data_IF_983664764479
#
_entry.id   IF_983664764479
#
_cell.length_a   1.000
_cell.length_b   1.000
_cell.length_c   1.000
_cell.angle_alpha   90.00
_cell.angle_beta   90.00
_cell.angle_gamma   90.00
#
_symmetry.space_group_name_H-M   'P 1'
#
loop_
_entity.id
_entity.type
_entity.pdbx_description
1 polymer ?
#
# COMPACT_ATOMS: atom_id res chain seq x y z
N UNK A 1 14.84 2.13 -28.87
CA UNK A 1 13.62 2.13 -27.61
C UNK A 1 13.94 2.91 -26.35
N UNK A 2 13.20 3.26 -26.33
CA UNK A 2 13.57 4.67 -25.41
C UNK A 2 12.84 4.06 -24.16
N UNK A 3 13.37 4.10 -22.81
CA UNK A 3 12.89 3.34 -21.48
C UNK A 3 12.45 4.79 -20.76
N UNK A 4 10.82 4.34 -20.94
CA UNK A 4 10.45 5.83 -19.90
C UNK A 4 11.82 5.75 -18.57
N UNK A 5 10.95 7.35 -18.40
CA UNK A 5 11.84 7.78 -17.10
C UNK A 5 11.25 6.84 -15.78
N UNK A 6 11.57 5.88 -15.02
CA UNK A 6 11.09 5.51 -14.06
C UNK A 6 11.30 5.84 -12.85
N UNK A 7 10.28 6.17 -11.71
CA UNK A 7 10.30 6.69 -10.68
C UNK A 7 10.28 5.41 -9.71
N UNK A 8 11.17 5.28 -8.72
CA UNK A 8 10.74 4.13 -7.92
C UNK A 8 11.36 4.92 -6.25
N UNK A 9 10.09 4.52 -5.47
CA UNK A 9 10.19 4.67 -3.76
C UNK A 9 9.53 3.45 -2.86
N UNK A 10 10.48 3.89 -1.71
CA UNK A 10 9.63 3.06 -0.56
C UNK A 10 8.21 3.08 -0.17
N UNK A 11 7.52 2.60 0.17
CA UNK A 11 5.82 2.41 0.77
C UNK A 11 6.00 1.53 2.14
N UNK A 12 6.72 2.97 3.18
CA UNK A 12 6.61 1.86 4.86
C UNK A 12 5.54 0.82 4.98
N UNK A 13 6.14 -0.13 5.55
CA UNK A 13 5.04 -0.87 6.26
C UNK A 13 4.20 -0.10 7.73
N UNK A 14 3.27 -0.37 8.14
CA UNK A 14 2.84 0.12 8.76
C UNK A 14 2.29 -0.59 10.31
N UNK A 15 2.77 0.19 11.51
CA UNK A 15 2.26 -0.94 12.59
C UNK A 15 1.42 0.25 13.54
N UNK A 16 0.14 -0.40 14.38
CA UNK A 16 -0.28 -0.10 15.43
C UNK A 16 0.04 -0.55 16.54
N UNK A 17 0.84 -0.17 17.12
CA UNK A 17 1.76 0.11 18.06
C UNK A 17 0.89 -0.26 19.41
N UNK A 18 -0.74 0.90 19.31
CA UNK A 18 -1.95 0.41 20.01
C UNK A 18 -3.73 0.89 19.37
N UNK A 19 -4.13 0.02 19.34
CA UNK A 19 -5.30 0.00 18.84
C UNK A 19 -6.76 0.28 20.09
N UNK A 20 -7.71 1.43 20.08
CA UNK A 20 -8.75 1.07 21.00
C UNK A 20 -10.08 1.52 19.67
N UNK A 21 -10.81 0.62 19.96
CA UNK A 21 -11.81 0.67 19.43
C UNK A 21 -13.05 1.45 19.98
N UNK A 22 -13.40 2.15 20.17
CA UNK A 22 -14.09 3.23 20.82
C UNK A 22 -15.74 3.46 20.70
N UNK A 23 -16.38 2.65 19.20
CA UNK A 23 -17.67 2.65 18.99
C UNK A 23 -17.97 2.69 17.39
N UNK A 24 -19.25 2.37 17.40
CA UNK A 24 -19.38 2.24 15.94
C UNK A 24 -20.27 3.62 15.70
N UNK A 25 -20.05 4.11 14.54
CA UNK A 25 -20.69 5.53 14.05
C UNK A 25 -21.73 5.26 12.78
N UNK A 26 -22.42 6.13 12.63
CA UNK A 26 -23.65 6.10 11.89
C UNK A 26 -23.53 5.46 10.32
N UNK A 27 -22.13 5.65 9.96
CA UNK A 27 -21.72 5.44 8.62
C UNK A 27 -20.86 3.52 8.73
N UNK A 28 -21.04 3.01 10.07
CA UNK A 28 -20.87 1.71 9.47
C UNK A 28 -19.71 1.58 10.31
N UNK A 29 -18.79 2.12 10.03
CA UNK A 29 -17.88 2.05 10.83
C UNK A 29 -17.30 2.68 12.01
N UNK A 30 -16.13 2.33 12.82
CA UNK A 30 -15.97 2.64 14.05
C UNK A 30 -15.27 3.51 14.03
N UNK A 31 -15.01 4.29 15.48
CA UNK A 31 -13.80 5.86 16.01
C UNK A 31 -12.77 4.58 16.37
N UNK A 32 -11.72 5.13 16.25
CA UNK A 32 -10.54 4.13 16.47
C UNK A 32 -9.35 5.36 17.06
N UNK A 33 -8.70 5.07 18.30
CA UNK A 33 -7.91 5.82 18.84
C UNK A 33 -6.57 4.70 18.63
N UNK A 34 -5.82 5.14 18.00
CA UNK A 34 -4.44 4.24 17.67
C UNK A 34 -3.00 5.51 17.84
N UNK A 35 -2.42 4.29 18.09
CA UNK A 35 -0.25 4.92 17.96
C UNK A 35 -0.20 4.30 16.52
N UNK A 36 0.77 4.94 15.89
CA UNK A 36 1.07 4.22 14.75
C UNK A 36 2.62 4.78 14.46
N UNK A 37 3.62 3.29 14.29
CA UNK A 37 4.47 3.60 13.81
C UNK A 37 4.72 2.94 12.36
N UNK A 38 5.80 3.21 11.80
CA UNK A 38 6.00 3.49 10.42
C UNK A 38 7.19 2.37 10.03
N UNK A 39 7.47 0.96 9.72
CA UNK A 39 8.73 0.39 9.37
C UNK A 39 9.95 0.98 8.31
N UNK A 40 10.89 0.47 9.03
CA UNK A 40 11.65 0.83 7.54
C UNK A 40 11.99 -0.43 6.66
N UNK A 41 10.73 -1.26 6.46
CA UNK A 41 10.58 -2.14 5.53
C UNK A 41 9.30 -1.43 4.75
N UNK A 42 9.18 -2.20 3.91
CA UNK A 42 8.46 -2.13 2.74
C UNK A 42 8.08 -2.42 1.89
N UNK A 43 6.88 -2.19 0.86
CA UNK A 43 6.89 -2.46 -0.32
C UNK A 43 7.86 -1.57 -1.49
N UNK A 44 8.59 -1.55 -2.26
CA UNK A 44 9.02 -0.87 -3.46
C UNK A 44 8.10 -0.72 -4.64
N UNK A 45 7.98 0.73 -4.45
CA UNK A 45 6.82 0.79 -5.99
C UNK A 45 7.70 1.60 -7.30
N UNK A 46 7.62 1.44 -8.34
CA UNK A 46 8.27 1.28 -9.66
C UNK A 46 7.00 2.23 -10.22
N UNK A 47 7.41 3.38 -10.95
CA UNK A 47 6.33 3.93 -11.53
C UNK A 47 6.68 4.87 -13.19
N UNK A 48 6.32 3.96 -14.16
CA UNK A 48 6.69 4.90 -15.03
C UNK A 48 5.56 5.58 -15.88
N UNK A 49 5.60 6.44 -17.41
CA UNK A 49 4.50 6.90 -17.99
C UNK A 49 4.50 6.12 -19.10
N UNK A 50 2.95 5.91 -19.21
CA UNK A 50 2.80 4.95 -20.34
C UNK A 50 1.25 5.34 -20.61
N UNK A 51 0.67 4.39 -22.26
CA UNK A 51 -0.44 5.61 -22.55
C UNK A 51 -1.69 4.51 -21.74
N UNK A 52 -1.84 3.83 -21.29
CA UNK A 52 -2.71 2.87 -19.88
C UNK A 52 -1.83 2.29 -18.62
N UNK A 53 -3.15 2.27 -17.94
CA UNK A 53 -3.10 2.04 -16.62
C UNK A 53 -2.46 0.35 -16.57
N UNK A 54 -1.49 0.14 -15.62
CA UNK A 54 -1.56 -1.51 -16.07
C UNK A 54 -0.89 -1.67 -14.17
N UNK A 55 -0.48 -2.99 -13.50
CA UNK A 55 -0.12 -2.91 -12.43
C UNK A 55 0.97 -4.41 -12.64
N UNK A 56 2.02 -4.21 -12.09
CA UNK A 56 2.57 -5.74 -12.27
C UNK A 56 3.24 -6.15 -10.56
N UNK A 57 2.58 -7.28 -9.86
CA UNK A 57 2.92 -7.19 -8.32
C UNK A 57 3.93 -8.57 -8.34
N UNK A 58 5.17 -8.43 -8.04
CA UNK A 58 5.89 -9.90 -7.25
C UNK A 58 5.75 -9.64 -5.68
N UNK A 59 6.89 -10.84 -5.63
CA UNK A 59 7.24 -11.18 -3.79
C UNK A 59 5.87 -12.13 -3.49
N UNK A 60 6.32 -12.55 -2.50
CA UNK A 60 5.46 -13.37 -1.27
C UNK A 60 3.74 -13.69 -1.32
N UNK A 61 3.70 -12.39 -1.80
CA UNK A 61 2.12 -11.87 -1.42
C UNK A 61 1.21 -11.62 -2.62
N UNK A 62 2.12 -11.89 -3.93
CA UNK A 62 1.51 -11.04 -5.34
C UNK A 62 0.22 -12.02 -5.51
N UNK A 63 -0.22 -12.82 -5.42
CA UNK A 63 -1.20 -13.36 -6.17
C UNK A 63 -2.17 -13.52 -5.20
N UNK A 64 -2.34 -12.95 -3.66
CA UNK A 64 -3.58 -12.53 -3.15
C UNK A 64 -3.86 -10.89 -3.63
N UNK A 65 -3.11 -10.18 -4.10
CA UNK A 65 -3.67 -9.06 -4.15
C UNK A 65 -4.11 -8.91 -5.57
N UNK A 66 -4.65 -9.47 -5.95
CA UNK A 66 -5.76 -9.31 -8.02
C UNK A 66 -4.51 -8.71 -8.45
N UNK A 67 -3.79 -9.25 -8.50
CA UNK A 67 -3.08 -9.29 -10.35
C UNK A 67 -3.92 -9.68 -11.83
N UNK A 68 -4.47 -8.56 -12.20
CA UNK A 68 -5.13 -9.28 -13.43
C UNK A 68 -4.02 -8.52 -14.82
N UNK A 69 -3.60 -9.27 -15.70
CA UNK A 69 -2.99 -8.95 -16.27
C UNK A 69 -3.57 -7.68 -17.37
#
# INVERSE_FOLDING_TARGET
MVMPDTLTDLAPAKINLTLRVLGQRADGYHRLDSLVGFAEIGDRLSVAASESLSLTITGPFASATGNTP
#
